data_IF_346865231778
#
_entry.id   IF_346865231778
#
_cell.length_a   1.000
_cell.length_b   1.000
_cell.length_c   1.000
_cell.angle_alpha   90.00
_cell.angle_beta   90.00
_cell.angle_gamma   90.00
#
_symmetry.space_group_name_H-M   'P 1'
#
loop_
_entity.id
_entity.type
_entity.pdbx_description
1 polymer ?
#
# COMPACT_ATOMS: atom_id res chain seq x y z
N UNK A 1 11.18 -55.60 -23.87
CA UNK A 1 11.92 -55.55 -22.69
C UNK A 1 12.82 -53.89 -23.17
N UNK A 2 12.79 -52.97 -22.08
CA UNK A 2 13.69 -52.55 -21.92
C UNK A 2 13.25 -51.71 -20.02
N UNK A 3 14.06 -52.16 -18.96
CA UNK A 3 13.97 -51.71 -18.17
C UNK A 3 14.12 -50.03 -17.47
N UNK A 4 13.73 -48.82 -17.12
CA UNK A 4 14.50 -47.93 -16.58
C UNK A 4 15.13 -48.11 -15.65
N UNK A 5 16.35 -47.49 -15.61
CA UNK A 5 17.46 -47.68 -14.32
C UNK A 5 16.54 -46.19 -13.61
N UNK A 6 16.56 -46.27 -12.42
CA UNK A 6 15.86 -45.25 -11.60
C UNK A 6 16.81 -45.43 -10.42
N UNK A 7 17.89 -44.57 -10.52
CA UNK A 7 19.15 -44.81 -9.45
C UNK A 7 18.45 -43.80 -8.27
N UNK A 8 17.82 -44.61 -7.17
CA UNK A 8 17.55 -44.04 -5.83
C UNK A 8 18.74 -43.44 -5.36
N UNK A 9 18.86 -41.90 -4.27
CA UNK A 9 19.39 -41.54 -3.65
C UNK A 9 18.87 -42.06 -2.59
N UNK A 10 19.97 -42.88 -1.80
CA UNK A 10 19.87 -43.36 -0.57
C UNK A 10 19.61 -42.50 0.23
N UNK A 11 18.26 -42.88 1.26
CA UNK A 11 17.93 -41.96 2.15
C UNK A 11 18.19 -42.56 3.11
N UNK A 12 19.26 -41.57 3.69
CA UNK A 12 20.30 -41.86 4.68
C UNK A 12 19.47 -41.86 6.45
N UNK A 13 19.04 -42.92 6.92
CA UNK A 13 18.30 -43.06 8.28
C UNK A 13 19.18 -42.68 9.35
N UNK A 14 20.24 -41.73 9.28
CA UNK A 14 20.86 -41.12 10.30
C UNK A 14 19.78 -40.31 11.08
N UNK A 15 19.59 -40.23 12.31
CA UNK A 15 18.96 -39.05 12.87
C UNK A 15 20.15 -38.70 14.29
N UNK A 16 20.45 -37.53 14.65
CA UNK A 16 20.69 -36.85 15.48
C UNK A 16 20.26 -35.21 15.63
N UNK A 17 19.17 -35.23 16.43
CA UNK A 17 17.76 -33.85 16.71
C UNK A 17 18.46 -32.77 15.91
N UNK A 18 17.76 -32.68 14.87
CA UNK A 18 17.61 -31.35 13.92
C UNK A 18 16.23 -31.58 13.57
N UNK A 19 15.71 -30.40 13.88
CA UNK A 19 14.00 -29.64 13.65
C UNK A 19 13.77 -29.94 12.32
N UNK A 20 12.96 -30.53 11.67
CA UNK A 20 12.65 -31.61 10.47
C UNK A 20 13.21 -29.83 9.30
N UNK A 21 13.81 -30.75 8.14
CA UNK A 21 14.11 -29.41 7.28
C UNK A 21 12.71 -28.39 6.86
N UNK A 22 12.64 -27.32 7.19
CA UNK A 22 12.16 -26.41 6.91
C UNK A 22 11.62 -26.70 5.09
N UNK A 23 10.74 -27.35 4.67
CA UNK A 23 10.33 -27.45 3.47
C UNK A 23 9.69 -26.63 3.05
N UNK A 24 9.41 -25.65 2.22
CA UNK A 24 8.90 -24.58 1.65
C UNK A 24 7.65 -25.33 1.30
N UNK A 25 6.36 -24.49 1.79
CA UNK A 25 5.01 -24.85 1.29
C UNK A 25 4.62 -25.67 0.26
N UNK A 26 4.07 -27.16 -0.02
CA UNK A 26 3.60 -27.35 -1.66
C UNK A 26 2.56 -27.32 -1.08
N UNK A 27 1.47 -27.07 -2.95
CA UNK A 27 0.32 -27.50 -2.88
C UNK A 27 -0.03 -28.77 -2.80
N UNK A 28 -1.19 -29.44 -2.68
CA UNK A 28 -1.74 -30.79 -2.85
C UNK A 28 -1.04 -31.69 -4.12
N UNK A 29 -0.49 -31.03 -5.04
CA UNK A 29 0.17 -31.54 -6.00
C UNK A 29 1.39 -31.90 -5.95
N UNK A 30 2.03 -31.33 -4.59
CA UNK A 30 3.55 -31.39 -4.72
C UNK A 30 4.68 -30.18 -5.42
N UNK A 31 3.66 -29.17 -6.24
CA UNK A 31 4.00 -27.77 -6.45
C UNK A 31 4.50 -26.68 -5.29
N UNK A 32 5.67 -25.93 -5.22
CA UNK A 32 6.14 -24.93 -4.84
C UNK A 32 5.09 -23.95 -4.37
N UNK A 33 3.69 -23.60 -3.71
CA UNK A 33 3.83 -22.31 -3.53
C UNK A 33 4.20 -21.00 -3.86
N UNK A 34 3.79 -20.09 -4.62
CA UNK A 34 4.18 -19.19 -4.57
C UNK A 34 4.46 -18.30 -3.37
N UNK A 35 5.63 -18.38 -2.72
CA UNK A 35 5.59 -18.05 -1.33
C UNK A 35 5.13 -16.25 -1.51
N UNK A 36 3.83 -15.57 -1.23
CA UNK A 36 3.42 -14.50 -1.37
C UNK A 36 3.74 -13.46 -0.46
N UNK A 37 4.67 -14.14 0.88
CA UNK A 37 4.63 -13.31 2.17
C UNK A 37 5.52 -14.30 2.92
N UNK A 38 6.64 -13.60 3.04
CA UNK A 38 8.03 -14.39 4.11
C UNK A 38 6.65 -14.38 5.31
N UNK A 39 6.65 -15.29 6.04
CA UNK A 39 6.49 -16.11 7.84
C UNK A 39 6.62 -15.13 8.59
N UNK A 40 5.34 -14.54 9.06
CA UNK A 40 5.18 -13.71 10.24
C UNK A 40 6.11 -13.95 11.35
N UNK A 41 7.13 -13.06 11.27
CA UNK A 41 8.16 -13.45 12.69
C UNK A 41 7.81 -12.76 13.68
N UNK A 42 7.57 -13.49 14.84
CA UNK A 42 7.63 -12.75 16.11
C UNK A 42 8.82 -12.05 16.66
N UNK A 43 8.91 -10.68 16.86
CA UNK A 43 9.79 -10.05 17.17
C UNK A 43 10.11 -9.63 18.22
N UNK A 44 10.94 -9.09 19.59
CA UNK A 44 10.38 -8.28 20.55
C UNK A 44 10.04 -6.83 20.82
N UNK A 45 9.11 -6.74 21.71
CA UNK A 45 8.50 -5.55 21.62
C UNK A 45 9.50 -4.26 21.63
N UNK A 46 10.84 -4.10 21.64
CA UNK A 46 11.80 -3.65 20.97
C UNK A 46 12.03 -3.50 20.08
N UNK A 47 11.82 -4.34 19.26
CA UNK A 47 12.43 -3.99 17.45
C UNK A 47 11.29 -3.15 16.99
N UNK A 48 10.08 -2.39 17.68
CA UNK A 48 9.70 -1.52 16.98
C UNK A 48 10.11 -0.38 17.14
N UNK A 49 10.53 0.10 18.58
CA UNK A 49 11.17 1.22 19.16
C UNK A 49 12.74 1.55 17.99
N UNK A 50 13.00 -0.12 17.62
CA UNK A 50 14.11 0.17 16.89
C UNK A 50 14.29 0.93 15.51
N UNK A 51 12.75 0.32 15.10
CA UNK A 51 12.29 0.61 13.68
C UNK A 51 12.41 2.34 13.78
N UNK A 52 11.61 2.84 14.75
CA UNK A 52 11.72 3.87 14.30
C UNK A 52 13.01 4.86 14.93
N UNK A 53 13.62 4.80 15.86
CA UNK A 53 15.09 4.91 15.99
C UNK A 53 16.18 5.04 14.39
N UNK A 54 15.72 3.95 13.94
CA UNK A 54 16.35 3.56 12.74
C UNK A 54 16.15 4.63 11.53
N UNK A 55 14.99 4.86 10.92
CA UNK A 55 14.17 5.32 10.31
C UNK A 55 14.54 7.27 10.87
N UNK A 56 14.71 7.24 11.66
CA UNK A 56 14.53 8.70 12.00
C UNK A 56 15.80 9.17 12.34
N UNK A 57 16.71 8.22 12.28
CA UNK A 57 18.91 8.28 11.66
C UNK A 57 18.86 8.63 10.29
N UNK A 58 18.21 8.01 9.69
CA UNK A 58 18.12 8.00 8.12
C UNK A 58 17.70 9.66 7.89
N UNK A 59 16.60 9.90 8.09
CA UNK A 59 15.95 11.03 8.41
C UNK A 59 17.07 12.52 8.57
N UNK A 60 17.55 12.51 10.06
CA UNK A 60 18.43 13.65 10.45
C UNK A 60 19.62 13.78 9.45
N UNK A 61 20.34 12.57 8.65
CA UNK A 61 21.20 12.57 7.72
C UNK A 61 21.40 13.48 6.50
N UNK A 62 19.90 13.39 5.83
CA UNK A 62 19.66 14.55 5.00
C UNK A 62 18.28 15.36 4.88
N UNK A 63 18.61 15.84 6.22
CA UNK A 63 17.06 16.71 7.03
C UNK A 63 17.15 17.91 5.94
N UNK A 64 18.47 18.62 5.40
CA UNK A 64 17.70 19.62 4.66
C UNK A 64 17.11 19.24 3.15
N UNK A 65 17.27 18.26 2.84
CA UNK A 65 17.02 17.53 1.44
C UNK A 65 15.77 16.95 1.30
N UNK A 66 15.35 16.75 2.82
CA UNK A 66 13.94 16.26 2.94
C UNK A 66 13.21 17.54 3.46
N UNK A 67 13.48 18.52 3.51
CA UNK A 67 13.15 20.13 4.05
C UNK A 67 12.60 20.14 2.45
N UNK A 68 13.44 20.35 2.14
CA UNK A 68 13.51 21.08 -0.04
C UNK A 68 12.40 20.04 -0.34
N UNK A 69 12.60 19.19 -0.46
CA UNK A 69 11.09 18.13 -1.06
C UNK A 69 10.11 18.38 -0.58
N UNK A 70 9.66 18.72 0.95
CA UNK A 70 8.65 18.83 1.33
C UNK A 70 8.26 20.46 1.05
N UNK A 71 8.80 21.28 0.78
CA UNK A 71 8.34 22.63 0.50
C UNK A 71 8.18 22.86 -0.98
N UNK A 72 8.93 21.67 -2.22
CA UNK A 72 8.54 21.88 -2.95
C UNK A 72 7.06 21.03 -3.36
N UNK A 73 6.80 20.29 -2.61
CA UNK A 73 5.49 19.82 -2.59
C UNK A 73 4.40 20.45 -2.07
N UNK A 74 4.78 20.87 -1.10
CA UNK A 74 3.51 22.19 -0.45
C UNK A 74 3.49 23.09 -1.56
N UNK A 75 4.71 23.60 -2.34
CA UNK A 75 4.30 24.92 -2.99
C UNK A 75 3.61 24.38 -4.70
N UNK A 76 3.57 23.00 -4.71
CA UNK A 76 2.87 22.03 -5.77
C UNK A 76 1.43 22.22 -5.38
N UNK A 77 1.32 21.54 -4.18
CA UNK A 77 -0.10 21.90 -3.59
C UNK A 77 -0.96 23.11 -3.58
N UNK A 78 -0.34 23.67 -2.92
CA UNK A 78 -0.92 25.01 -3.33
C UNK A 78 -1.42 25.84 -4.31
N UNK A 79 0.04 25.46 -5.36
CA UNK A 79 -0.57 25.81 -6.87
C UNK A 79 -1.80 25.23 -7.50
N UNK A 80 -1.65 23.72 -7.36
CA UNK A 80 -2.79 22.69 -7.51
C UNK A 80 -4.19 22.81 -7.05
N UNK A 81 -4.34 22.86 -5.67
CA UNK A 81 -5.34 23.21 -5.20
C UNK A 81 -6.18 24.62 -5.82
N UNK A 82 -5.18 26.10 -5.91
CA UNK A 82 -5.79 27.30 -6.66
C UNK A 82 -6.56 27.25 -7.92
N UNK A 83 -6.28 26.37 -8.70
CA UNK A 83 -7.26 25.91 -9.89
C UNK A 83 -8.51 24.80 -9.65
N UNK A 84 -9.63 25.19 -9.89
CA UNK A 84 -10.77 24.59 -9.53
C UNK A 84 -10.76 23.36 -9.82
N UNK A 85 -10.69 23.30 -11.12
CA UNK A 85 -10.68 22.27 -12.18
C UNK A 85 -9.32 21.15 -11.45
N UNK A 86 -7.98 21.58 -11.05
CA UNK A 86 -7.16 21.21 -10.91
C UNK A 86 -7.70 19.97 -9.28
N UNK A 87 -8.08 21.37 -8.68
CA UNK A 87 -8.19 20.94 -7.49
C UNK A 87 -8.90 19.39 -7.08
N UNK A 88 -9.65 19.36 -8.10
CA UNK A 88 -9.92 17.44 -7.89
C UNK A 88 -9.31 16.53 -8.06
N UNK A 89 -8.50 16.78 -9.34
CA UNK A 89 -7.58 15.79 -9.68
C UNK A 89 -6.23 15.93 -9.03
N UNK A 90 -6.08 16.65 -8.40
CA UNK A 90 -4.29 17.63 -7.44
C UNK A 90 -4.44 16.05 -6.39
N UNK A 91 -5.31 15.83 -5.59
CA UNK A 91 -5.53 14.66 -4.44
C UNK A 91 -4.52 13.18 -4.96
N UNK A 92 -5.11 12.86 -6.43
CA UNK A 92 -5.45 11.73 -6.94
C UNK A 92 -3.34 12.09 -7.41
N UNK A 93 -2.72 12.80 -7.47
CA UNK A 93 -1.28 13.45 -8.21
C UNK A 93 -0.61 13.20 -6.76
N UNK A 94 -0.90 14.20 -5.82
CA UNK A 94 -0.40 13.66 -4.50
C UNK A 94 0.07 11.90 -4.09
N UNK A 95 -0.73 11.69 -4.54
CA UNK A 95 -0.64 9.60 -3.89
C UNK A 95 0.62 9.29 -4.62
N UNK A 96 1.19 10.11 -6.30
CA UNK A 96 2.23 9.71 -7.35
C UNK A 96 3.87 9.97 -6.44
N UNK A 97 3.20 11.54 -5.50
CA UNK A 97 4.58 12.28 -4.86
C UNK A 97 4.53 11.45 -4.00
N UNK A 98 3.97 11.10 -3.12
CA UNK A 98 4.06 10.12 -1.76
C UNK A 98 5.03 8.53 -2.29
N UNK A 99 4.42 8.74 -3.19
CA UNK A 99 5.47 7.29 -3.90
C UNK A 99 6.75 7.68 -4.52
N UNK A 100 7.01 9.07 -4.86
CA UNK A 100 8.33 9.29 -5.30
C UNK A 100 8.99 9.59 -3.75
N UNK A 101 8.53 9.98 -2.79
CA UNK A 101 9.03 9.99 -1.64
C UNK A 101 9.64 8.54 -1.15
N UNK A 102 8.61 7.86 -1.06
CA UNK A 102 9.11 6.36 -0.71
C UNK A 102 9.66 5.62 -1.45
N UNK A 103 10.24 5.65 -2.68
CA UNK A 103 11.06 5.22 -3.46
C UNK A 103 12.37 6.06 -3.31
N UNK A 104 11.99 6.49 -2.95
CA UNK A 104 13.65 8.43 -2.17
C UNK A 104 14.09 7.74 -0.98
N UNK A 105 13.16 7.60 -0.18
CA UNK A 105 13.45 7.04 1.33
C UNK A 105 14.28 5.22 1.09
N UNK A 106 13.57 4.22 -0.09
CA UNK A 106 14.26 3.21 -0.37
C UNK A 106 15.55 3.26 -0.36
N UNK A 107 15.98 4.08 -1.30
CA UNK A 107 17.32 4.34 -1.96
C UNK A 107 17.85 4.98 -1.12
N UNK A 108 17.54 5.58 -0.17
CA UNK A 108 18.09 6.42 0.95
C UNK A 108 18.67 5.15 2.19
N UNK A 109 17.78 4.24 2.29
CA UNK A 109 17.83 3.67 3.12
C UNK A 109 18.83 1.89 2.72
N UNK A 110 19.46 1.71 1.15
CA UNK A 110 20.08 0.77 0.89
C UNK A 110 21.74 1.77 0.78
N UNK A 111 21.96 3.39 1.34
CA UNK A 111 22.88 4.02 1.39
C UNK A 111 23.02 4.79 0.01
N UNK A 112 21.65 5.04 -1.03
CA UNK A 112 22.08 5.98 -2.26
C UNK A 112 21.78 7.23 -1.87
N UNK A 113 22.57 8.56 -2.26
CA UNK A 113 22.26 9.72 -1.93
C UNK A 113 20.55 10.04 -1.98
N UNK A 114 20.35 11.13 -1.53
CA UNK A 114 18.85 11.40 -1.72
C UNK A 114 18.95 12.68 -2.64
N UNK A 115 17.96 12.33 -3.77
CA UNK A 115 18.47 13.67 -4.95
C UNK A 115 16.48 14.10 -4.99
N UNK A 116 16.63 15.73 -5.45
CA UNK A 116 15.09 15.53 -5.79
C UNK A 116 14.83 15.12 -6.76
N UNK A 117 15.66 14.84 -8.07
CA UNK A 117 14.74 13.57 -9.05
C UNK A 117 13.98 12.62 -8.58
N UNK A 118 13.83 12.23 -7.38
CA UNK A 118 13.12 11.13 -6.68
C UNK A 118 11.76 11.52 -6.47
N UNK A 119 11.52 13.10 -6.44
CA UNK A 119 10.29 13.14 -6.19
C UNK A 119 9.75 13.00 -7.74
N UNK A 120 9.94 13.48 -8.80
CA UNK A 120 9.47 12.90 -10.18
C UNK A 120 9.99 11.73 -10.73
N UNK A 121 10.63 11.05 -9.72
CA UNK A 121 11.15 9.20 -10.38
C UNK A 121 10.02 8.65 -10.74
N UNK A 122 8.59 8.84 -9.80
CA UNK A 122 7.52 8.31 -9.89
C UNK A 122 6.64 8.44 -11.45
N UNK A 123 6.72 9.64 -12.10
CA UNK A 123 6.35 9.97 -13.18
C UNK A 123 7.21 9.34 -14.49
N UNK A 124 8.48 9.16 -14.22
CA UNK A 124 9.34 8.73 -15.46
C UNK A 124 9.51 7.44 -15.56
N UNK A 125 9.92 6.82 -13.70
CA UNK A 125 10.11 5.44 -14.20
C UNK A 125 9.29 4.35 -13.91
N UNK A 126 7.96 4.58 -13.71
CA UNK A 126 6.74 3.63 -13.29
C UNK A 126 5.36 4.33 -13.78
N UNK A 127 5.46 4.60 -14.87
CA UNK A 127 3.76 5.38 -15.43
C UNK A 127 2.97 4.24 -16.09
N UNK A 128 3.29 2.88 -16.12
CA UNK A 128 2.61 1.69 -16.02
C UNK A 128 2.04 1.12 -14.50
N UNK A 129 2.44 1.20 -13.61
CA UNK A 129 1.97 0.92 -12.45
C UNK A 129 1.06 2.79 -11.83
N UNK A 130 1.37 3.44 -12.49
CA UNK A 130 0.92 5.03 -12.26
C UNK A 130 -0.48 4.85 -12.47
N UNK A 131 -0.19 4.25 -13.69
CA UNK A 131 -2.30 3.90 -14.41
C UNK A 131 -3.01 3.16 -14.00
N UNK A 132 -2.78 2.01 -13.36
CA UNK A 132 -3.31 0.93 -12.64
C UNK A 132 -3.58 1.62 -10.98
N UNK A 133 -2.49 2.22 -10.15
CA UNK A 133 -3.19 3.03 -9.55
C UNK A 133 -4.14 4.01 -9.46
N UNK A 134 -3.90 4.74 -10.57
CA UNK A 134 -4.75 5.91 -10.76
C UNK A 134 -6.27 4.86 -11.23
N UNK A 135 -6.11 4.00 -12.24
CA UNK A 135 -7.59 3.22 -12.15
C UNK A 135 -8.29 2.82 -11.49
N UNK A 136 -7.38 2.10 -10.52
CA UNK A 136 -8.25 1.28 -8.83
C UNK A 136 -8.41 2.20 -8.18
N UNK A 137 -7.74 3.54 -8.13
CA UNK A 137 -8.30 4.58 -6.97
C UNK A 137 -9.76 5.15 -7.48
N UNK A 138 -10.11 4.98 -9.06
CA UNK A 138 -11.01 5.65 -9.58
C UNK A 138 -12.12 4.80 -9.22
N UNK A 139 -11.77 3.29 -9.11
CA UNK A 139 -12.75 2.11 -9.27
C UNK A 139 -12.97 2.75 -7.73
N UNK A 140 -12.04 2.63 -6.79
CA UNK A 140 -12.23 3.05 -5.50
C UNK A 140 -13.47 3.86 -4.80
N UNK A 141 -12.66 4.99 -5.35
CA UNK A 141 -13.80 6.52 -5.08
C UNK A 141 -14.85 5.95 -5.64
N UNK A 142 -15.05 5.72 -6.81
CA UNK A 142 -17.07 5.60 -7.47
C UNK A 142 -17.26 4.48 -6.87
N UNK A 143 -16.96 3.03 -6.60
CA UNK A 143 -17.65 2.29 -5.05
C UNK A 143 -17.63 3.04 -3.63
N UNK A 144 -16.99 3.73 -3.42
CA UNK A 144 -17.17 4.81 -2.23
C UNK A 144 -18.10 5.83 -2.43
N UNK A 145 -18.27 6.54 -3.35
CA UNK A 145 -19.41 7.49 -3.51
C UNK A 145 -20.84 7.08 -3.59
N UNK A 146 -21.04 5.37 -4.08
CA UNK A 146 -22.48 5.00 -3.64
C UNK A 146 -23.01 5.15 -2.33
N UNK A 147 -22.38 4.94 -1.26
CA UNK A 147 -22.63 4.57 -0.33
C UNK A 147 -23.23 5.85 0.48
N UNK A 148 -22.14 6.92 0.03
CA UNK A 148 -21.86 7.70 0.61
C UNK A 148 -23.16 9.18 0.16
N UNK A 149 -23.50 8.82 -1.28
CA UNK A 149 -24.70 9.43 -1.98
C UNK A 149 -26.33 9.18 -1.41
N UNK A 150 -26.00 7.57 -0.72
CA UNK A 150 -27.25 7.27 -0.12
C UNK A 150 -27.49 8.06 1.43
N UNK A 151 -26.49 7.98 1.58
CA UNK A 151 -26.37 8.53 3.38
C UNK A 151 -26.73 10.18 3.21
N UNK A 152 -25.83 10.73 2.87
CA UNK A 152 -25.98 12.29 2.20
C UNK A 152 -27.20 12.62 1.67
N UNK A 153 -27.87 11.86 0.61
CA UNK A 153 -28.79 12.35 0.13
C UNK A 153 -29.96 11.93 0.98
N UNK A 154 -30.20 10.75 1.88
CA UNK A 154 -31.23 10.57 3.04
C UNK A 154 -31.05 11.41 4.45
N UNK A 155 -29.94 11.55 4.83
CA UNK A 155 -29.63 13.09 5.48
C UNK A 155 -29.94 14.38 5.18
N UNK A 156 -30.13 14.93 3.70
CA UNK A 156 -30.99 15.54 3.00
C UNK A 156 -32.03 15.58 2.96
N UNK A 157 -33.11 15.37 2.59
CA UNK A 157 -33.84 14.80 2.67
C UNK A 157 -34.78 14.92 4.03
N UNK A 158 -34.15 13.67 4.83
CA UNK A 158 -34.65 13.91 6.29
C UNK A 158 -34.73 14.90 7.16
N UNK A 159 -33.73 16.12 6.40
CA UNK A 159 -33.59 17.58 7.38
C UNK A 159 -34.21 18.28 6.51
N UNK A 160 -34.66 18.32 5.35
CA UNK A 160 -35.62 18.95 4.37
C UNK A 160 -37.10 19.00 4.91
N UNK A 161 -37.33 17.08 5.51
CA UNK A 161 -38.61 17.14 5.70
C UNK A 161 -38.75 17.14 7.36
N UNK A 162 -38.09 17.31 8.08
CA UNK A 162 -38.53 18.03 9.24
C UNK A 162 -38.37 16.79 10.18
N UNK A 163 -37.80 15.72 9.88
CA UNK A 163 -37.65 14.42 10.68
C UNK A 163 -37.56 14.12 11.79
N UNK A 164 -38.08 12.92 12.80
CA UNK A 164 -38.74 12.59 13.37
C UNK A 164 -36.73 12.16 14.10
N UNK A 165 -36.63 12.20 15.56
CA UNK A 165 -35.39 11.23 16.07
C UNK A 165 -34.77 10.57 15.72
N UNK A 166 -35.60 9.32 15.44
CA UNK A 166 -35.51 7.72 14.60
C UNK A 166 -34.90 8.15 13.64
N UNK A 167 -35.11 9.20 12.41
CA UNK A 167 -34.69 8.74 11.67
C UNK A 167 -33.45 9.66 11.13
N UNK A 168 -32.94 10.18 12.31
CA UNK A 168 -31.55 10.98 12.94
C UNK A 168 -30.97 9.96 13.12
N UNK A 169 -31.45 8.81 14.24
CA UNK A 169 -30.75 8.19 14.52
C UNK A 169 -30.12 7.17 13.51
N UNK A 170 -31.11 6.49 12.64
CA UNK A 170 -31.19 5.67 11.79
C UNK A 170 -29.52 6.13 10.84
N UNK A 171 -29.69 7.56 10.51
CA UNK A 171 -28.50 8.11 9.78
C UNK A 171 -27.53 8.12 9.85
N UNK A 172 -27.03 8.25 11.69
CA UNK A 172 -25.84 8.24 12.11
C UNK A 172 -25.33 6.80 12.41
N UNK A 173 -26.29 6.27 12.39
CA UNK A 173 -25.98 4.44 12.69
C UNK A 173 -25.64 3.84 11.05
N UNK A 174 -25.95 4.67 10.42
CA UNK A 174 -26.09 4.72 8.62
C UNK A 174 -24.50 4.89 8.04
N UNK A 175 -24.01 6.15 9.02
CA UNK A 175 -22.71 6.77 8.56
C UNK A 175 -21.60 5.80 9.58
N UNK A 176 -21.88 5.45 10.39
CA UNK A 176 -20.91 4.22 11.40
C UNK A 176 -20.38 3.30 10.26
N UNK A 177 -21.87 2.57 10.17
CA UNK A 177 -21.33 1.46 9.01
C UNK A 177 -20.83 1.80 8.51
N UNK A 178 -20.75 3.04 7.30
CA UNK A 178 -20.03 3.04 5.80
C UNK A 178 -18.57 3.36 6.17
N UNK A 179 -18.65 4.15 7.57
CA UNK A 179 -17.19 4.00 7.55
C UNK A 179 -16.58 2.86 8.00
N UNK A 180 -16.91 1.70 8.86
CA UNK A 180 -16.43 0.80 9.02
C UNK A 180 -15.95 0.09 7.81
N UNK A 181 -17.50 0.33 6.58
CA UNK A 181 -16.56 -0.57 5.44
C UNK A 181 -16.00 0.35 4.74
N UNK A 182 -15.53 1.42 4.56
CA UNK A 182 -14.70 2.43 3.97
C UNK A 182 -13.74 2.09 4.58
N UNK A 183 -13.75 1.99 5.70
CA UNK A 183 -11.72 1.83 6.43
C UNK A 183 -10.76 1.07 6.04
N UNK A 184 -11.24 -0.15 5.57
CA UNK A 184 -10.45 -0.85 4.44
C UNK A 184 -10.09 -0.36 3.32
N UNK A 185 -10.75 0.08 3.08
CA UNK A 185 -10.61 0.62 1.67
C UNK A 185 -9.56 1.46 1.63
N UNK A 186 -9.79 2.74 2.40
CA UNK A 186 -8.64 4.24 2.95
C UNK A 186 -7.70 3.54 3.12
N UNK A 187 -7.36 2.34 3.97
CA UNK A 187 -6.54 1.89 4.44
C UNK A 187 -5.75 1.10 3.12
N UNK A 188 -6.25 0.61 2.06
CA UNK A 188 -5.94 -0.19 1.13
C UNK A 188 -5.20 1.07 -0.34
N UNK A 189 -5.77 2.22 0.04
CA UNK A 189 -5.46 3.00 -1.15
C UNK A 189 -4.38 3.99 -0.06
N UNK A 190 -4.27 3.22 0.84
CA UNK A 190 -3.20 4.89 1.57
C UNK A 190 -1.38 3.52 1.71
N UNK A 191 -1.81 2.39 1.25
CA UNK A 191 -1.03 1.32 1.41
C UNK A 191 -0.14 1.01 0.45
N UNK A 192 -1.44 1.06 -0.88
CA UNK A 192 -1.14 0.75 -2.29
C UNK A 192 0.10 1.04 -3.34
N UNK A 193 0.28 2.85 -3.11
CA UNK A 193 1.66 3.05 -3.75
C UNK A 193 2.85 2.47 -3.01
N UNK A 194 3.03 2.25 -1.93
CA UNK A 194 3.93 1.79 -1.52
C UNK A 194 4.16 0.08 -1.96
N UNK A 195 3.79 -0.43 -2.10
CA UNK A 195 2.97 -2.09 -1.75
C UNK A 195 3.74 -1.81 -3.71
N UNK A 196 3.04 -1.38 -4.51
CA UNK A 196 3.39 -0.97 -5.97
C UNK A 196 5.13 -0.91 -5.92
N UNK A 197 5.32 -0.19 -5.18
CA UNK A 197 6.73 0.54 -5.71
C UNK A 197 7.63 -0.37 -4.77
N UNK A 198 7.50 -0.75 -3.74
CA UNK A 198 8.22 -1.89 -2.69
C UNK A 198 8.03 -3.44 -3.59
N UNK A 199 7.08 -3.68 -3.76
CA UNK A 199 6.85 -5.23 -4.43
C UNK A 199 6.81 -5.46 -5.94
N UNK A 200 7.11 -4.91 -6.60
CA UNK A 200 7.33 -4.77 -8.40
C UNK A 200 6.51 -5.80 -8.52
N UNK A 201 5.51 -5.93 -8.18
CA UNK A 201 4.55 -6.87 -8.55
C UNK A 201 4.58 -6.81 -9.92
N UNK A 202 4.94 -7.94 -10.58
CA UNK A 202 4.46 -7.81 -12.20
C UNK A 202 3.62 -8.92 -12.12
N UNK A 203 2.59 -8.18 -12.40
CA UNK A 203 0.82 -8.26 -12.45
C UNK A 203 0.33 -9.22 -13.56
N UNK A 204 1.50 -9.33 -14.78
CA UNK A 204 1.45 -10.50 -15.78
C UNK A 204 2.85 -10.82 -15.91
N UNK A 205 2.44 -11.81 -15.77
CA UNK A 205 4.25 -12.54 -16.01
C UNK A 205 4.11 -13.73 -17.21
N UNK A 206 4.32 -12.69 -18.54
CA UNK A 206 4.19 -14.00 -19.55
C UNK A 206 5.27 -14.56 -19.66
#
# INVERSE_FOLDING_TARGET
MCSSNYSQPSVSLQKPNGQPPNLPPTDEYGGLLPQLLVEPRMCQAGWGISWITKAFAIFKDQFLLWLAIGVVYLIIAMIGSSVPVINFIFPFLSFVFVGGIIKGCADQAVGNELRFDHLFSAFYTHLKPLVILFVLYLVAVIVAMIPMLIIFGGMALSLAQGSSNVAVIGTVIGVLLVFLLLFPVLMAIWFAPALIVLHNIELFRQ
#
